data_IF_018166074914
#
_entry.id   IF_018166074914
#
_cell.length_a   1.000
_cell.length_b   1.000
_cell.length_c   1.000
_cell.angle_alpha   90.00
_cell.angle_beta   90.00
_cell.angle_gamma   90.00
#
_symmetry.space_group_name_H-M   'P 1'
#
loop_
_entity.id
_entity.type
_entity.pdbx_description
1 polymer ?
#
# COMPACT_ATOMS: atom_id res chain seq x y z
N UNK A 1 12.71 37.66 -20.42
CA UNK A 1 12.79 37.65 -18.90
C UNK A 1 11.39 36.42 -18.41
N UNK A 2 11.38 35.49 -18.45
CA UNK A 2 10.81 34.29 -18.34
C UNK A 2 10.57 33.68 -17.26
N UNK A 3 9.95 33.78 -15.99
CA UNK A 3 9.40 33.16 -15.21
C UNK A 3 8.72 32.31 -15.45
N UNK A 4 9.22 31.03 -15.78
CA UNK A 4 8.26 29.95 -16.07
C UNK A 4 8.64 29.12 -14.57
N UNK A 5 7.52 29.67 -13.20
CA UNK A 5 7.09 29.56 -12.35
C UNK A 5 6.88 27.57 -12.64
N UNK A 6 8.35 26.59 -12.07
CA UNK A 6 8.36 25.54 -12.05
C UNK A 6 6.66 25.05 -11.39
N UNK A 7 5.90 24.05 -12.11
CA UNK A 7 4.63 23.93 -11.72
C UNK A 7 4.70 23.09 -9.98
N UNK A 8 3.85 23.36 -9.33
CA UNK A 8 3.68 23.21 -7.82
C UNK A 8 3.29 21.41 -8.14
N UNK A 9 3.87 20.67 -7.41
CA UNK A 9 3.42 19.21 -7.56
C UNK A 9 2.11 18.99 -7.49
N UNK A 10 1.69 17.86 -8.81
CA UNK A 10 1.04 17.69 -9.04
C UNK A 10 0.58 16.93 -7.64
N UNK A 11 -0.21 17.11 -6.34
CA UNK A 11 -1.05 16.30 -5.95
C UNK A 11 -2.03 15.59 -6.81
N UNK A 12 -1.62 14.14 -6.66
CA UNK A 12 -2.53 13.10 -7.89
C UNK A 12 -3.39 13.14 -6.51
N UNK A 13 -5.05 13.24 -7.57
CA UNK A 13 -6.52 13.61 -7.27
C UNK A 13 -6.55 12.40 -5.98
N UNK A 14 -7.64 12.65 -4.77
CA UNK A 14 -7.75 11.91 -4.02
C UNK A 14 -8.62 10.63 -4.46
N UNK A 15 -8.12 9.54 -4.80
CA UNK A 15 -8.06 8.63 -5.67
C UNK A 15 -9.01 7.63 -4.38
N UNK A 16 -10.45 7.90 -4.29
CA UNK A 16 -11.59 6.88 -4.04
C UNK A 16 -10.98 5.56 -3.61
N UNK A 17 -10.84 5.63 -2.13
CA UNK A 17 -10.59 4.22 -1.71
C UNK A 17 -11.15 2.98 -2.42
N UNK A 18 -10.91 2.41 -3.28
CA UNK A 18 -10.89 1.23 -4.05
C UNK A 18 -11.23 0.44 -2.78
N UNK A 19 -12.40 -0.59 -2.64
CA UNK A 19 -11.73 -1.57 -1.81
C UNK A 19 -11.01 -2.78 -2.08
N UNK A 20 -10.22 -2.85 -1.01
CA UNK A 20 -8.70 -3.76 -1.23
C UNK A 20 -9.65 -4.91 -1.49
N UNK A 21 -9.41 -5.89 -2.46
CA UNK A 21 -10.06 -6.93 -2.74
C UNK A 21 -9.15 -8.14 -1.98
N UNK A 22 -9.65 -9.26 -1.44
CA UNK A 22 -9.15 -10.45 -1.17
C UNK A 22 -7.75 -10.48 -2.11
N UNK A 23 -8.01 -10.91 -3.85
CA UNK A 23 -7.31 -11.60 -4.69
C UNK A 23 -6.06 -10.50 -4.77
N UNK A 24 -6.57 -9.73 -4.58
CA UNK A 24 -4.59 -8.09 -4.79
C UNK A 24 -3.79 -8.15 -3.61
N UNK A 25 -4.70 -8.92 -2.46
CA UNK A 25 -3.69 -9.39 -0.94
C UNK A 25 -2.89 -10.62 -1.52
N UNK A 26 -3.85 -11.01 -1.92
CA UNK A 26 -3.00 -12.54 -2.37
C UNK A 26 -2.46 -12.75 -3.54
N UNK A 27 -2.23 -11.94 -4.12
CA UNK A 27 -1.55 -12.05 -5.17
C UNK A 27 0.00 -10.69 -5.16
N UNK A 28 -0.36 -10.43 -4.07
CA UNK A 28 1.33 -9.76 -3.03
C UNK A 28 1.82 -10.49 -2.43
N UNK A 29 0.79 -11.56 -1.67
CA UNK A 29 1.47 -12.27 -0.59
C UNK A 29 2.31 -13.24 -1.71
N UNK A 30 1.35 -14.18 -2.68
CA UNK A 30 2.26 -15.21 -3.00
C UNK A 30 3.92 -14.36 -3.80
N UNK A 31 3.76 -13.40 -4.37
CA UNK A 31 5.37 -12.69 -4.49
C UNK A 31 6.02 -12.18 -4.03
N UNK A 32 5.92 -11.84 -2.19
CA UNK A 32 6.45 -12.19 -1.35
C UNK A 32 6.93 -13.10 -0.65
N UNK A 33 6.06 -14.35 -1.21
CA UNK A 33 6.35 -15.82 -0.44
C UNK A 33 7.82 -16.36 -1.24
N UNK A 34 7.71 -15.97 -2.58
CA UNK A 34 9.06 -16.58 -3.51
C UNK A 34 9.96 -15.94 -2.67
N UNK A 35 11.02 -17.17 -2.36
CA UNK A 35 12.31 -16.71 -1.71
C UNK A 35 13.04 -15.46 -2.32
N UNK A 36 13.06 -15.46 -3.90
CA UNK A 36 13.77 -14.71 -4.64
C UNK A 36 12.81 -13.17 -4.80
N UNK A 37 12.20 -12.65 -4.09
CA UNK A 37 11.36 -11.16 -3.74
C UNK A 37 12.09 -10.63 -4.13
N UNK A 38 12.11 -10.07 -5.02
CA UNK A 38 13.07 -8.76 -6.04
C UNK A 38 12.34 -7.66 -5.27
N UNK A 39 13.10 -6.73 -4.22
CA UNK A 39 11.93 -5.53 -4.08
C UNK A 39 11.57 -4.53 -5.37
N UNK A 40 11.92 -4.75 -6.28
CA UNK A 40 11.47 -3.81 -7.33
C UNK A 40 10.50 -4.64 -8.47
N UNK A 41 10.26 -6.17 -7.95
CA UNK A 41 9.17 -6.31 -8.17
C UNK A 41 8.08 -6.48 -7.74
N UNK A 42 8.47 -6.37 -6.00
CA UNK A 42 7.20 -6.21 -5.03
C UNK A 42 6.90 -4.74 -5.34
N UNK A 43 7.76 -3.74 -6.21
CA UNK A 43 7.04 -2.35 -6.00
C UNK A 43 6.20 -2.14 -7.27
N UNK A 44 6.92 -2.66 -8.33
CA UNK A 44 5.95 -2.85 -9.76
C UNK A 44 4.73 -3.38 -9.28
N UNK A 45 4.31 -4.47 -8.14
CA UNK A 45 3.36 -5.26 -8.33
C UNK A 45 1.90 -4.62 -7.47
N UNK A 46 2.91 -3.10 -6.44
CA UNK A 46 2.24 -2.88 -5.58
C UNK A 46 1.69 -1.27 -6.63
N UNK A 47 2.93 -0.74 -7.43
CA UNK A 47 2.29 0.41 -8.31
C UNK A 47 1.57 -0.13 -9.22
N UNK A 48 1.26 -1.33 -9.78
CA UNK A 48 -0.07 -2.16 -10.38
C UNK A 48 -1.78 -1.88 -9.88
N UNK A 49 -1.55 -1.93 -8.30
CA UNK A 49 -2.35 -1.96 -6.90
C UNK A 49 -2.08 -0.64 -6.49
N UNK A 50 -2.86 0.52 -6.97
CA UNK A 50 -2.88 1.51 -6.10
C UNK A 50 -3.57 1.78 -5.07
N UNK A 51 -4.67 1.28 -4.33
CA UNK A 51 -5.54 1.16 -2.88
C UNK A 51 -3.94 0.51 -1.87
N UNK A 52 -3.31 -0.46 -2.43
CA UNK A 52 -2.48 -1.59 -1.46
C UNK A 52 -1.35 -0.17 -1.70
N UNK A 53 -0.53 0.29 -2.30
CA UNK A 53 0.10 0.89 -2.24
C UNK A 53 0.19 2.51 -1.64
N UNK A 54 -1.35 2.92 -1.44
CA UNK A 54 -1.66 3.83 -0.51
C UNK A 54 -1.49 3.42 1.01
N UNK A 55 -1.97 1.94 0.96
CA UNK A 55 -1.76 1.60 2.63
C UNK A 55 -0.71 1.71 2.92
N UNK A 56 0.24 0.92 1.73
CA UNK A 56 2.11 0.60 2.52
C UNK A 56 2.14 2.27 2.66
N UNK A 57 1.93 2.74 1.84
CA UNK A 57 3.02 4.37 2.11
C UNK A 57 2.02 5.01 3.27
N UNK A 58 0.76 4.82 4.14
CA UNK A 58 0.00 5.41 5.02
C UNK A 58 1.00 4.19 6.14
N UNK A 59 1.34 3.23 6.14
CA UNK A 59 1.70 2.18 7.17
C UNK A 59 3.02 2.72 7.75
N UNK A 60 3.78 2.90 6.60
CA UNK A 60 5.42 3.46 7.19
C UNK A 60 5.30 5.09 7.34
N UNK A 61 4.40 6.28 6.85
CA UNK A 61 3.95 7.32 7.57
C UNK A 61 3.33 6.88 9.19
N UNK A 62 2.81 6.05 9.39
CA UNK A 62 2.40 5.96 10.65
C UNK A 62 3.43 5.36 11.54
N UNK A 63 4.29 4.80 11.15
CA UNK A 63 5.40 4.25 11.93
C UNK A 63 6.21 5.01 11.82
N UNK A 64 6.44 6.24 11.32
CA UNK A 64 7.52 7.39 10.77
C UNK A 64 6.90 8.37 12.14
N UNK A 65 6.04 8.09 13.02
CA UNK A 65 4.99 9.24 13.96
C UNK A 65 6.51 10.22 14.36
N UNK A 66 7.00 10.69 13.97
CA UNK A 66 8.28 11.50 14.81
C UNK A 66 9.73 12.75 13.61
N UNK A 67 9.31 11.65 12.57
CA UNK A 67 10.34 11.70 11.25
C UNK A 67 9.79 12.92 10.54
N UNK A 68 10.70 13.89 10.14
CA UNK A 68 9.93 15.19 9.54
C UNK A 68 9.82 14.80 7.98
N UNK A 69 10.01 14.01 7.37
CA UNK A 69 10.06 13.53 6.21
C UNK A 69 9.22 12.15 5.92
N UNK A 70 7.84 12.85 5.62
CA UNK A 70 6.72 12.83 5.16
C UNK A 70 7.22 11.39 3.39
N UNK A 71 6.93 10.13 4.06
CA UNK A 71 7.74 9.45 3.02
C UNK A 71 6.19 9.40 1.52
N UNK A 72 6.48 10.27 0.46
CA UNK A 72 6.31 10.08 -0.73
C UNK A 72 6.53 9.12 -2.24
N UNK A 73 7.02 8.57 -1.81
CA UNK A 73 7.59 7.20 -2.63
C UNK A 73 7.57 5.89 -2.04
N UNK A 74 6.74 4.99 -3.39
CA UNK A 74 6.63 3.82 -2.58
C UNK A 74 7.82 2.75 -2.57
N UNK A 75 8.62 3.30 -3.46
CA UNK A 75 10.29 2.57 -3.51
C UNK A 75 11.02 2.48 -2.22
N UNK A 76 10.64 4.06 -1.70
CA UNK A 76 11.48 4.56 -0.20
C UNK A 76 10.33 3.77 1.14
N UNK A 77 8.87 3.73 0.44
CA UNK A 77 8.04 3.11 1.89
C UNK A 77 8.69 1.67 1.64
N UNK A 78 8.69 0.64 1.40
CA UNK A 78 9.57 -0.39 0.93
C UNK A 78 10.47 -1.16 0.89
N UNK A 79 11.73 -0.06 0.83
CA UNK A 79 12.83 -0.25 1.39
C UNK A 79 12.92 0.26 2.78
N UNK A 80 12.10 1.35 3.52
CA UNK A 80 12.53 1.45 4.83
C UNK A 80 11.47 0.10 5.55
N UNK A 81 10.32 -0.46 4.81
CA UNK A 81 9.62 -1.43 5.77
C UNK A 81 10.47 -3.26 5.79
N UNK A 82 11.11 -3.06 4.57
CA UNK A 82 11.38 -4.29 3.82
C UNK A 82 10.53 -4.90 3.17
N UNK A 83 10.66 -6.38 2.88
CA UNK A 83 10.21 -7.21 2.42
C UNK A 83 9.28 -7.88 3.69
N UNK A 84 9.82 -8.49 5.23
CA UNK A 84 9.52 -9.32 5.86
C UNK A 84 7.88 -8.15 6.36
N UNK A 85 8.04 -6.70 6.97
CA UNK A 85 7.57 -5.82 7.20
C UNK A 85 6.29 -5.82 6.00
N UNK A 86 5.93 -5.79 4.89
CA UNK A 86 5.58 -5.82 4.15
C UNK A 86 4.19 -7.03 4.40
N UNK A 87 4.80 -8.26 3.77
CA UNK A 87 4.43 -9.66 4.19
C UNK A 87 3.44 -9.28 5.07
N UNK A 88 4.34 -9.31 6.49
CA UNK A 88 3.16 -9.06 7.91
C UNK A 88 2.29 -8.11 7.47
N UNK A 89 2.12 -6.73 7.00
CA UNK A 89 1.15 -6.34 6.87
C UNK A 89 -0.17 -6.81 6.00
N UNK A 90 0.01 -7.50 4.99
CA UNK A 90 -0.50 -8.23 4.22
C UNK A 90 -0.97 -9.32 4.66
N UNK A 91 -0.35 -10.39 5.40
CA UNK A 91 -0.99 -11.11 6.34
C UNK A 91 -2.40 -10.46 7.06
N UNK A 92 -1.85 -9.49 7.95
CA UNK A 92 -3.10 -8.51 8.60
C UNK A 92 -4.45 -8.08 7.82
N UNK A 93 -3.75 -7.86 7.15
CA UNK A 93 -5.10 -6.78 5.54
C UNK A 93 -5.77 -8.60 5.28
N UNK A 94 -5.01 -9.03 5.07
CA UNK A 94 -5.95 -10.40 4.86
C UNK A 94 -6.63 -11.43 5.70
N UNK A 95 -6.66 -11.06 7.42
CA UNK A 95 -7.74 -11.64 8.36
C UNK A 95 -8.49 -10.76 8.32
N UNK A 96 -8.07 -9.35 8.05
CA UNK A 96 -8.72 -8.77 8.06
C UNK A 96 -10.32 -8.34 7.27
N UNK A 97 -9.56 -8.55 6.04
CA UNK A 97 -10.89 -8.55 4.86
C UNK A 97 -11.40 -10.35 4.88
N UNK A 98 -11.15 -11.44 5.06
CA UNK A 98 -11.84 -12.98 5.75
C UNK A 98 -12.48 -12.61 6.89
N UNK A 99 -12.62 -11.65 7.93
CA UNK A 99 -13.49 -10.98 9.11
C UNK A 99 -14.38 -10.26 9.08
N UNK A 100 -14.92 -9.96 7.63
CA UNK A 100 -15.82 -9.58 6.87
C UNK A 100 -17.53 -11.20 6.94
N UNK A 101 -17.33 -11.91 8.02
CA UNK A 101 -18.63 -12.38 7.99
C UNK A 101 -19.71 -11.77 9.15
N UNK A 102 -20.60 -10.79 9.40
CA UNK A 102 -21.61 -10.05 10.47
C UNK A 102 -22.24 -8.90 9.92
N UNK A 103 -23.07 -8.87 9.13
CA UNK A 103 -24.34 -8.33 8.66
C UNK A 103 -24.50 -8.51 7.50
N UNK A 104 -26.13 -9.30 7.69
CA UNK A 104 -26.98 -9.42 8.42
C UNK A 104 -27.88 -10.66 8.35
N UNK A 105 -28.04 -11.18 9.65
CA UNK A 105 -29.14 -11.84 10.25
C UNK A 105 -30.63 -10.94 10.34
N UNK A 106 -31.11 -11.08 9.58
CA UNK A 106 -32.56 -10.33 9.77
C UNK A 106 -33.23 -10.52 7.84
N UNK A 107 -33.47 -11.25 8.12
CA UNK A 107 -35.21 -11.56 7.54
C UNK A 107 -35.70 -13.07 7.37
N UNK A 108 -35.87 -13.09 8.65
CA UNK A 108 -37.62 -13.84 8.72
C UNK A 108 -37.82 -14.47 10.04
#
# INVERSE_FOLDING_TARGET
MDLRTHLPHEIPAPHFPSPISAADVQAILDLVQTDDADLQKLVAALEARPPIAGLVTRAVNSVSLGSMQQVRSLRHAVAILGLQRVRQLMIDLKVSTQSSPRSAASQR
#
